data_IF_424542177351
#
_entry.id   IF_424542177351
#
_cell.length_a   1.000
_cell.length_b   1.000
_cell.length_c   1.000
_cell.angle_alpha   90.00
_cell.angle_beta   90.00
_cell.angle_gamma   90.00
#
_symmetry.space_group_name_H-M   'P 1'
#
loop_
_entity.id
_entity.type
_entity.pdbx_description
1 polymer ?
#
# COMPACT_ATOMS: atom_id res chain seq x y z
N UNK A 1 1.21 19.22 -2.82
CA UNK A 1 0.72 17.99 -1.91
C UNK A 1 -0.41 18.51 -0.75
N UNK A 2 -1.43 17.88 -0.63
CA UNK A 2 -2.65 17.83 0.50
C UNK A 2 -3.10 16.85 1.01
N UNK A 3 -3.09 17.14 3.01
CA UNK A 3 -3.44 16.05 3.44
C UNK A 3 -4.32 16.42 4.73
N UNK A 4 -5.07 15.61 5.10
CA UNK A 4 -5.71 15.17 6.55
C UNK A 4 -5.82 13.98 6.99
N UNK A 5 -6.74 14.46 7.66
CA UNK A 5 -6.48 13.10 9.32
C UNK A 5 -6.05 13.37 10.32
N UNK A 6 -5.15 12.18 10.63
CA UNK A 6 -4.70 11.89 11.89
C UNK A 6 -3.44 12.33 12.22
N UNK A 7 -2.78 13.44 12.77
CA UNK A 7 -1.40 13.80 12.53
C UNK A 7 -0.79 13.73 14.28
N UNK A 8 -1.23 12.94 14.87
CA UNK A 8 -0.89 12.84 16.26
C UNK A 8 0.54 11.97 16.68
N UNK A 9 1.09 12.05 15.56
CA UNK A 9 2.56 11.36 15.49
C UNK A 9 3.37 11.75 14.40
N UNK A 10 2.69 13.33 13.95
CA UNK A 10 2.89 14.00 12.49
C UNK A 10 3.26 13.29 11.05
N UNK A 11 2.16 12.44 10.91
CA UNK A 11 2.19 11.20 10.01
C UNK A 11 1.66 11.84 9.01
N UNK A 12 0.86 13.53 8.74
CA UNK A 12 0.65 13.70 7.94
C UNK A 12 2.13 14.46 7.21
N UNK A 13 2.74 15.04 7.99
CA UNK A 13 3.99 15.80 7.71
C UNK A 13 3.30 16.72 7.78
N UNK A 14 2.88 17.30 9.06
CA UNK A 14 2.00 19.15 8.90
C UNK A 14 2.71 19.13 10.15
N UNK A 15 3.13 20.77 9.69
CA UNK A 15 4.32 21.64 11.05
C UNK A 15 3.57 21.65 12.65
N UNK A 16 2.29 21.36 12.52
CA UNK A 16 1.62 21.71 13.32
C UNK A 16 1.49 20.64 14.65
N UNK A 17 1.38 21.13 15.61
CA UNK A 17 1.03 20.16 16.84
C UNK A 17 -0.18 19.63 17.36
N UNK A 18 -1.36 20.03 15.88
CA UNK A 18 -2.54 19.62 15.76
C UNK A 18 -2.66 17.89 15.95
N UNK A 19 -3.40 17.48 16.74
CA UNK A 19 -3.46 15.80 16.35
C UNK A 19 -4.15 15.37 15.49
N UNK A 20 -5.30 16.22 15.02
CA UNK A 20 -6.31 15.56 13.87
C UNK A 20 -5.99 16.94 12.66
N UNK A 21 -6.35 16.53 11.56
CA UNK A 21 -6.08 18.31 10.39
C UNK A 21 -7.40 17.93 9.40
N UNK A 22 -8.15 18.74 9.62
CA UNK A 22 -9.99 18.34 9.18
C UNK A 22 -9.87 19.50 8.15
N UNK A 23 -10.02 18.83 7.00
CA UNK A 23 -10.06 20.09 5.92
C UNK A 23 -8.69 19.40 5.09
N UNK A 24 -8.35 19.05 3.71
CA UNK A 24 -7.34 18.81 3.29
C UNK A 24 -6.78 20.06 3.46
N UNK A 25 -5.46 19.65 3.53
CA UNK A 25 -4.63 21.58 3.93
C UNK A 25 -2.53 21.43 2.73
N UNK A 26 -2.80 22.17 2.54
CA UNK A 26 -1.52 22.42 1.31
C UNK A 26 -0.15 21.73 2.72
N UNK A 27 0.68 21.09 2.60
CA UNK A 27 1.48 20.20 3.16
C UNK A 27 3.32 20.55 2.97
N UNK A 28 2.72 20.67 1.36
CA UNK A 28 4.16 20.50 0.46
C UNK A 28 3.82 21.02 -0.62
N UNK A 29 4.68 22.17 -0.74
CA UNK A 29 4.64 22.93 -1.67
C UNK A 29 6.13 23.39 -2.08
N UNK A 30 6.33 22.78 -3.97
CA UNK A 30 7.62 22.81 -4.41
C UNK A 30 7.79 21.97 -5.70
N UNK A 31 9.07 21.78 -5.98
CA UNK A 31 9.27 21.12 -7.43
C UNK A 31 9.67 19.49 -7.61
N UNK A 32 8.86 18.99 -6.18
CA UNK A 32 8.81 17.11 -5.71
C UNK A 32 7.96 16.90 -6.38
N UNK A 33 8.25 15.10 -7.47
CA UNK A 33 7.51 14.93 -8.41
C UNK A 33 6.96 13.28 -7.10
N UNK A 34 6.30 12.95 -6.55
CA UNK A 34 6.20 11.80 -5.88
C UNK A 34 5.59 10.66 -6.92
N UNK A 35 6.22 9.67 -7.06
CA UNK A 35 5.95 8.86 -8.14
C UNK A 35 4.87 7.45 -7.52
N UNK A 36 5.34 6.93 -6.31
CA UNK A 36 4.53 6.53 -5.57
C UNK A 36 4.40 6.90 -3.81
N UNK A 37 3.44 5.96 -2.71
CA UNK A 37 3.13 6.76 -1.79
C UNK A 37 2.78 5.62 -0.96
N UNK A 38 3.25 5.11 0.20
CA UNK A 38 2.76 4.13 1.19
C UNK A 38 2.78 4.77 2.83
N UNK A 39 1.34 4.25 3.09
CA UNK A 39 0.85 5.11 4.02
C UNK A 39 0.91 3.90 5.15
N UNK A 40 1.52 4.29 6.30
CA UNK A 40 1.75 2.93 7.23
C UNK A 40 0.72 2.89 8.32
N UNK A 41 0.48 2.34 9.48
CA UNK A 41 -0.13 3.28 11.04
C UNK A 41 0.16 4.65 11.37
N UNK A 42 1.45 4.69 11.51
CA UNK A 42 1.79 5.89 12.41
C UNK A 42 2.87 6.90 11.86
N UNK A 43 3.34 6.09 9.95
CA UNK A 43 4.60 7.07 9.07
C UNK A 43 3.66 7.05 8.06
N UNK A 44 4.37 7.54 7.26
CA UNK A 44 4.27 7.88 5.70
C UNK A 44 5.19 7.61 4.64
N UNK A 45 5.54 6.83 3.61
CA UNK A 45 6.88 6.89 2.60
C UNK A 45 6.14 7.05 1.22
N UNK A 46 7.24 8.11 0.75
CA UNK A 46 6.94 8.78 -0.54
C UNK A 46 8.18 8.31 -1.55
N UNK A 47 7.82 8.04 -2.46
CA UNK A 47 9.04 7.69 -3.54
C UNK A 47 8.71 8.43 -4.73
N UNK A 48 10.07 9.44 -4.86
CA UNK A 48 9.77 10.11 -6.18
C UNK A 48 10.19 9.80 -7.36
N UNK A 49 9.87 10.73 -8.82
CA UNK A 49 9.92 9.99 -10.43
C UNK A 49 11.67 10.06 -10.10
N UNK A 50 12.46 10.35 -9.43
CA UNK A 50 14.02 10.00 -9.55
C UNK A 50 14.75 9.42 -8.46
N UNK A 51 13.78 8.46 -7.35
CA UNK A 51 14.29 7.04 -7.04
C UNK A 51 14.38 7.93 -5.42
N UNK A 52 14.22 9.38 -4.88
CA UNK A 52 14.90 9.73 -3.81
C UNK A 52 13.48 9.16 -2.60
N UNK A 53 13.37 9.24 -1.35
CA UNK A 53 12.82 8.45 -0.51
C UNK A 53 12.10 9.67 0.08
N UNK A 54 11.54 9.90 0.93
CA UNK A 54 10.78 10.84 1.41
C UNK A 54 9.96 10.20 2.72
N UNK A 55 9.84 11.09 4.33
CA UNK A 55 8.95 9.83 4.92
C UNK A 55 8.72 11.08 6.42
N UNK A 56 7.28 10.89 6.85
CA UNK A 56 6.92 11.14 7.97
C UNK A 56 6.09 11.07 9.37
N UNK A 57 6.43 11.45 9.80
CA UNK A 57 5.65 10.60 10.78
C UNK A 57 6.29 9.67 12.47
N UNK A 58 5.94 9.15 13.15
CA UNK A 58 6.45 8.56 13.73
C UNK A 58 7.70 7.65 13.83
N UNK A 59 9.17 8.02 14.29
CA UNK A 59 10.01 7.14 14.27
C UNK A 59 10.40 6.81 15.40
N UNK A 60 10.19 6.25 16.58
CA UNK A 60 10.63 6.06 18.07
C UNK A 60 10.91 4.20 17.93
N UNK A 61 10.10 3.57 16.80
CA UNK A 61 10.56 2.14 16.51
C UNK A 61 11.49 1.99 15.22
N UNK A 62 12.23 2.86 14.79
CA UNK A 62 13.03 3.07 13.59
C UNK A 62 12.23 2.77 12.63
N UNK A 63 10.92 2.75 12.28
CA UNK A 63 9.82 2.89 11.21
C UNK A 63 10.55 4.31 10.07
N UNK A 64 11.11 5.12 10.88
CA UNK A 64 11.70 6.26 10.33
C UNK A 64 13.04 6.47 10.26
N UNK A 65 14.55 6.84 9.90
CA UNK A 65 15.40 7.55 10.44
C UNK A 65 15.04 8.45 11.14
N UNK A 66 16.11 8.44 12.51
CA UNK A 66 16.03 9.86 13.00
C UNK A 66 16.14 11.38 12.32
N UNK A 67 15.23 12.12 12.34
CA UNK A 67 15.10 13.10 11.50
C UNK A 67 16.92 14.16 11.92
N UNK A 68 17.39 15.02 10.81
CA UNK A 68 17.96 15.28 11.67
C UNK A 68 18.01 16.63 12.11
N UNK A 69 18.45 17.26 13.20
CA UNK A 69 18.49 18.23 14.67
C UNK A 69 18.43 19.28 13.11
N UNK A 70 17.47 20.09 12.39
CA UNK A 70 17.62 20.90 11.74
C UNK A 70 16.60 22.39 12.50
N UNK A 71 17.26 23.22 12.06
CA UNK A 71 16.53 24.48 12.84
C UNK A 71 15.28 24.67 11.39
N UNK A 72 15.19 23.79 10.50
CA UNK A 72 14.27 23.98 9.24
C UNK A 72 13.34 22.87 9.18
N UNK A 73 12.37 23.69 9.91
CA UNK A 73 10.46 22.98 10.10
C UNK A 73 9.93 22.65 8.66
N UNK A 74 10.92 21.36 8.22
CA UNK A 74 9.99 20.40 6.97
C UNK A 74 9.84 19.20 7.76
N UNK A 75 8.30 19.18 8.05
CA UNK A 75 7.82 17.92 8.49
C UNK A 75 7.73 16.70 7.63
N UNK A 76 8.10 16.78 6.36
CA UNK A 76 8.82 16.13 5.31
C UNK A 76 9.84 15.52 5.03
N UNK A 77 10.40 14.95 5.73
CA UNK A 77 12.48 14.62 5.27
C UNK A 77 12.56 13.45 4.50
N UNK A 78 13.74 14.24 3.41
CA UNK A 78 14.11 13.10 2.69
C UNK A 78 15.11 12.27 3.41
N UNK A 79 14.86 10.96 3.03
CA UNK A 79 15.02 9.75 3.67
C UNK A 79 16.82 9.51 3.24
N UNK A 80 17.97 9.68 3.00
CA UNK A 80 19.53 9.72 3.01
C UNK A 80 19.37 8.25 2.95
N UNK A 81 19.02 7.44 1.74
CA UNK A 81 18.99 5.80 1.19
C UNK A 81 20.30 5.41 1.16
N UNK A 82 21.91 6.46 1.29
CA UNK A 82 23.28 5.88 1.09
C UNK A 82 23.59 5.54 2.68
N UNK A 83 23.09 6.23 3.51
CA UNK A 83 23.11 6.24 5.07
C UNK A 83 22.91 4.82 5.19
N UNK A 84 21.30 5.10 5.09
CA UNK A 84 20.49 3.83 5.34
C UNK A 84 21.11 2.71 5.12
N UNK A 85 21.55 2.47 3.78
CA UNK A 85 22.34 1.18 3.53
C UNK A 85 23.82 1.14 3.86
N UNK A 86 24.55 1.76 4.55
CA UNK A 86 25.10 1.57 5.31
C UNK A 86 25.26 1.21 6.91
N UNK A 87 24.14 1.32 7.12
CA UNK A 87 23.62 0.61 8.62
C UNK A 87 23.02 -0.65 8.28
N UNK A 88 22.79 -1.52 7.17
CA UNK A 88 22.48 -2.56 6.78
C UNK A 88 23.51 -3.32 7.79
N UNK A 89 23.18 -4.47 8.45
CA UNK A 89 23.64 -4.92 9.80
C UNK A 89 24.15 -6.47 9.72
N UNK A 90 23.53 -7.31 8.21
CA UNK A 90 23.72 -8.62 8.20
C UNK A 90 24.17 -8.65 6.91
N UNK A 91 25.12 -7.54 6.37
CA UNK A 91 25.91 -7.80 4.93
C UNK A 91 27.36 -7.13 5.61
N UNK A 92 27.76 -7.69 4.58
CA UNK A 92 29.35 -7.12 4.24
C UNK A 92 29.74 -5.73 3.84
N UNK A 93 30.33 -4.62 4.16
CA UNK A 93 30.90 -3.78 3.38
C UNK A 93 31.16 -3.55 2.01
N UNK A 94 31.50 -4.86 1.58
CA UNK A 94 31.09 -4.44 -0.19
C UNK A 94 29.89 -4.61 -0.77
N UNK A 95 29.12 -5.39 -0.16
CA UNK A 95 27.72 -5.74 -0.19
C UNK A 95 26.90 -3.89 -0.08
N UNK A 96 27.42 -3.44 1.01
CA UNK A 96 26.73 -2.13 1.11
C UNK A 96 27.17 -0.84 -0.16
N UNK A 97 28.78 -0.89 -0.12
CA UNK A 97 29.01 -0.19 -1.12
C UNK A 97 28.57 -0.29 -2.39
N UNK A 98 28.46 -1.60 -2.86
CA UNK A 98 27.44 -2.20 -4.16
C UNK A 98 25.83 -1.72 -4.25
N UNK A 99 25.14 -1.64 -3.13
CA UNK A 99 23.92 -1.02 -3.23
C UNK A 99 23.91 0.41 -3.31
N UNK A 100 24.84 1.12 -2.42
CA UNK A 100 24.85 2.71 -2.87
C UNK A 100 25.37 3.26 -3.47
N UNK A 101 26.28 2.20 -4.91
CA UNK A 101 26.39 2.70 -6.10
C UNK A 101 25.95 2.12 -7.52
N UNK A 102 25.55 1.30 -7.15
CA UNK A 102 24.61 0.24 -8.08
C UNK A 102 23.05 0.46 -8.16
N UNK A 103 22.12 0.63 -6.87
CA UNK A 103 20.90 0.72 -6.81
C UNK A 103 19.94 1.80 -6.82
N UNK A 104 19.25 1.87 -6.49
CA UNK A 104 18.42 3.09 -6.46
C UNK A 104 16.73 2.56 -5.83
N UNK A 105 16.40 3.10 -4.68
CA UNK A 105 15.16 2.92 -4.94
C UNK A 105 13.86 2.53 -5.90
N UNK A 106 13.10 1.62 -5.73
CA UNK A 106 11.82 1.61 -6.63
C UNK A 106 10.72 1.28 -6.43
N UNK A 107 10.44 0.62 -5.32
CA UNK A 107 9.41 0.77 -4.31
C UNK A 107 9.64 1.47 -2.73
N UNK A 108 8.49 1.69 -2.30
CA UNK A 108 8.49 2.35 -0.81
C UNK A 108 7.24 1.53 0.16
N UNK A 109 7.37 0.65 0.77
CA UNK A 109 6.16 0.33 1.59
C UNK A 109 5.92 0.73 3.05
N UNK A 110 5.36 0.87 3.34
CA UNK A 110 4.71 1.37 5.08
C UNK A 110 3.86 0.30 6.12
N UNK A 111 4.50 -0.41 6.71
CA UNK A 111 3.22 -1.04 7.43
C UNK A 111 2.62 -0.55 8.83
N UNK A 112 2.58 -1.10 9.91
CA UNK A 112 1.98 -0.34 11.29
C UNK A 112 3.32 0.34 11.74
N UNK A 113 4.48 -0.36 12.04
CA UNK A 113 5.61 0.16 12.76
C UNK A 113 7.02 -0.29 11.60
N UNK A 114 6.94 -0.89 10.50
CA UNK A 114 7.98 -1.25 9.78
C UNK A 114 7.98 -0.79 8.32
N UNK A 115 8.83 -0.37 7.92
CA UNK A 115 9.36 0.28 6.67
C UNK A 115 9.90 -0.93 6.02
N UNK A 116 9.71 -1.09 4.36
CA UNK A 116 10.02 -1.84 3.58
C UNK A 116 10.79 -1.06 2.16
N UNK A 117 11.72 -1.49 1.64
CA UNK A 117 12.25 -0.80 0.60
C UNK A 117 12.83 -1.55 -0.58
N UNK A 118 11.67 -1.88 -1.94
CA UNK A 118 12.72 -2.45 -2.55
C UNK A 118 13.71 -1.63 -3.09
N UNK A 119 14.74 -2.09 -3.59
CA UNK A 119 15.78 -1.44 -4.31
C UNK A 119 16.53 -2.43 -5.89
N UNK A 120 16.54 -1.34 -6.79
CA UNK A 120 16.46 -2.53 -8.13
C UNK A 120 18.03 -1.52 -8.70
N UNK A 121 18.46 -2.75 -9.24
CA UNK A 121 19.67 -2.67 -9.90
C UNK A 121 19.49 -1.83 -10.89
N UNK A 122 20.34 -0.37 -11.47
CA UNK A 122 20.22 0.93 -11.94
C UNK A 122 20.27 -0.04 -13.91
N UNK A 123 21.34 -0.62 -13.67
CA UNK A 123 21.41 -1.79 -15.67
C UNK A 123 20.65 -2.60 -15.55
N UNK A 124 19.73 -3.54 -14.34
CA UNK A 124 18.85 -4.47 -14.26
C UNK A 124 19.74 -5.63 -14.25
N UNK A 125 20.93 -5.66 -14.20
CA UNK A 125 22.15 -6.76 -14.19
C UNK A 125 22.07 -7.80 -12.98
N UNK A 126 21.30 -7.18 -11.99
CA UNK A 126 21.22 -7.94 -10.59
C UNK A 126 19.87 -8.23 -10.25
N UNK A 127 19.73 -9.04 -9.05
CA UNK A 127 18.64 -9.26 -8.49
C UNK A 127 18.60 -8.01 -7.40
N UNK A 128 17.36 -7.75 -7.34
CA UNK A 128 16.32 -6.72 -6.84
C UNK A 128 16.21 -7.15 -5.27
N UNK A 129 16.55 -6.18 -4.72
CA UNK A 129 16.82 -6.52 -2.99
C UNK A 129 15.37 -5.70 -2.13
N UNK A 130 15.44 -6.69 -0.95
CA UNK A 130 14.34 -6.09 -0.13
C UNK A 130 15.27 -5.47 1.13
N UNK A 131 15.18 -4.14 1.63
CA UNK A 131 15.80 -3.88 2.95
C UNK A 131 14.14 -3.29 3.51
N UNK A 132 14.43 -3.41 5.22
CA UNK A 132 13.71 -3.20 6.10
C UNK A 132 14.32 -2.57 7.27
N UNK A 133 13.47 -1.83 8.18
CA UNK A 133 13.94 -1.19 9.12
C UNK A 133 12.73 -0.53 10.14
N UNK A 134 12.36 -0.41 11.37
CA UNK A 134 11.63 -0.48 12.19
C UNK A 134 11.38 -1.94 13.17
N UNK A 135 10.18 -1.65 13.49
CA UNK A 135 9.86 -3.31 14.49
C UNK A 135 9.76 -4.73 13.99
N UNK A 136 10.12 -5.82 14.40
CA UNK A 136 10.10 -6.29 13.65
C UNK A 136 9.02 -7.24 14.53
N UNK A 137 7.75 -6.59 15.21
CA UNK A 137 6.98 -7.50 16.19
C UNK A 137 5.78 -8.80 15.88
N UNK A 138 5.79 -8.44 14.40
CA UNK A 138 4.90 -9.50 13.38
C UNK A 138 5.81 -9.86 12.33
N UNK A 139 7.20 -9.94 12.30
CA UNK A 139 8.32 -10.51 11.36
C UNK A 139 8.55 -10.05 10.28
N UNK A 140 7.35 -8.70 9.80
CA UNK A 140 7.84 -8.02 9.29
C UNK A 140 9.32 -7.62 8.18
N UNK A 141 10.01 -7.38 9.63
CA UNK A 141 11.46 -7.52 8.85
C UNK A 141 12.02 -8.82 8.10
N UNK A 142 11.79 -9.88 8.04
CA UNK A 142 12.02 -11.28 7.49
C UNK A 142 13.42 -11.76 8.09
N UNK A 143 13.50 -11.47 9.61
CA UNK A 143 14.42 -11.69 9.83
C UNK A 143 14.36 -11.97 11.69
N UNK A 144 15.44 -13.42 12.09
CA UNK A 144 14.79 -14.21 13.72
C UNK A 144 15.35 -12.65 14.39
N UNK A 145 16.19 -11.90 14.30
CA UNK A 145 16.74 -10.49 15.06
C UNK A 145 15.75 -9.36 15.12
N UNK A 146 15.44 -9.01 16.34
CA UNK A 146 15.00 -7.48 16.46
C UNK A 146 15.60 -6.59 16.51
N UNK A 147 16.60 -6.28 15.75
CA UNK A 147 17.36 -4.92 15.81
C UNK A 147 16.44 -3.73 15.22
N UNK A 148 16.73 -2.87 15.48
CA UNK A 148 16.02 -1.56 15.06
C UNK A 148 16.52 -1.37 13.88
N UNK A 149 18.35 -1.24 13.84
CA UNK A 149 18.71 -1.12 12.30
C UNK A 149 18.18 -1.81 10.83
N UNK A 150 18.63 -1.03 9.96
CA UNK A 150 18.35 -1.73 9.06
C UNK A 150 18.73 -3.01 8.37
N UNK A 151 18.34 -4.03 7.94
CA UNK A 151 18.31 -5.61 7.43
C UNK A 151 17.94 -5.71 5.92
N UNK A 152 18.25 -6.20 5.24
CA UNK A 152 18.26 -7.31 3.81
C UNK A 152 17.17 -8.22 4.61
N UNK A 153 16.54 -8.66 3.54
CA UNK A 153 15.40 -9.34 3.69
C UNK A 153 15.46 -10.67 2.60
N UNK A 154 15.79 -11.77 3.21
CA UNK A 154 16.38 -12.96 2.51
C UNK A 154 15.01 -13.79 2.26
N UNK A 155 14.62 -13.63 0.73
CA UNK A 155 13.98 -14.26 0.39
C UNK A 155 13.95 -15.95 -0.47
N UNK A 156 13.19 -17.15 -0.33
CA UNK A 156 13.85 -18.29 -0.57
C UNK A 156 14.53 -18.65 -1.88
N UNK A 157 15.91 -19.33 -1.77
CA UNK A 157 16.60 -19.31 -2.60
C UNK A 157 16.33 -20.85 -3.86
N UNK A 158 15.59 -20.39 -4.85
CA UNK A 158 15.40 -21.20 -5.98
C UNK A 158 16.74 -21.69 -6.35
N UNK A 159 16.88 -23.01 -6.39
CA UNK A 159 18.11 -23.72 -6.97
C UNK A 159 18.50 -23.98 -8.28
N UNK A 160 17.14 -23.91 -9.09
CA UNK A 160 16.32 -24.08 -10.45
C UNK A 160 16.69 -22.82 -11.19
N UNK A 161 16.63 -21.92 -10.71
CA UNK A 161 16.03 -20.13 -11.05
C UNK A 161 17.31 -19.83 -12.00
N UNK A 162 16.76 -19.43 -13.03
CA UNK A 162 17.23 -19.20 -14.57
C UNK A 162 17.26 -17.18 -14.17
N UNK A 163 18.21 -16.25 -14.52
CA UNK A 163 18.33 -15.14 -14.65
C UNK A 163 18.44 -14.35 -13.58
N UNK A 164 17.89 -13.04 -13.31
CA UNK A 164 17.62 -12.29 -12.14
C UNK A 164 16.38 -11.91 -11.40
N UNK A 165 16.20 -11.93 -10.33
CA UNK A 165 14.89 -11.86 -9.79
C UNK A 165 14.53 -10.40 -9.58
N UNK A 166 13.17 -10.04 -9.94
CA UNK A 166 12.69 -8.72 -9.74
C UNK A 166 11.82 -8.77 -9.07
N UNK A 167 11.21 -7.59 -8.15
CA UNK A 167 10.29 -7.79 -6.91
C UNK A 167 9.44 -6.91 -6.93
N UNK A 168 8.18 -7.11 -6.84
CA UNK A 168 7.33 -6.33 -6.53
C UNK A 168 6.80 -6.68 -5.29
N UNK A 169 6.48 -5.83 -4.23
CA UNK A 169 6.10 -6.11 -2.28
C UNK A 169 4.69 -5.34 -1.92
N UNK A 170 3.87 -6.03 -1.84
CA UNK A 170 2.26 -6.17 -1.25
C UNK A 170 2.47 -5.75 0.38
N UNK A 171 1.83 -4.75 0.88
CA UNK A 171 2.23 -5.40 2.67
C UNK A 171 0.54 -4.88 3.14
N UNK A 172 -0.09 -5.16 4.20
CA UNK A 172 -1.30 -5.25 4.87
C UNK A 172 -0.39 -4.53 6.04
N UNK A 173 -1.01 -4.29 7.19
CA UNK A 173 -0.79 -3.85 8.11
C UNK A 173 0.44 -4.76 8.85
N UNK A 174 0.12 -5.68 9.04
CA UNK A 174 1.40 -6.92 9.28
C UNK A 174 1.58 -8.04 9.18
N UNK A 175 1.19 -8.26 7.48
CA UNK A 175 2.00 -9.31 6.78
C UNK A 175 2.27 -9.19 5.35
N UNK A 176 2.81 -9.38 4.89
CA UNK A 176 3.79 -9.16 3.31
C UNK A 176 3.62 -10.04 2.61
N UNK A 177 3.35 -10.23 1.14
CA UNK A 177 3.16 -10.89 -0.03
C UNK A 177 4.10 -10.18 -1.30
N UNK A 178 5.56 -10.75 -1.48
CA UNK A 178 6.01 -10.55 -2.36
C UNK A 178 5.80 -10.92 -3.83
N UNK A 179 5.66 -10.39 -4.62
CA UNK A 179 5.78 -10.99 -6.10
C UNK A 179 7.19 -11.28 -6.58
N UNK A 180 7.79 -12.38 -7.07
CA UNK A 180 9.66 -12.38 -7.09
C UNK A 180 9.43 -13.26 -9.09
N UNK A 181 9.59 -12.42 -9.96
CA UNK A 181 9.36 -12.60 -11.37
C UNK A 181 11.62 -13.35 -11.62
N UNK A 182 11.28 -14.07 -12.27
CA UNK A 182 12.58 -14.60 -12.74
C UNK A 182 12.96 -14.60 -14.11
N UNK A 183 13.82 -13.54 -14.32
CA UNK A 183 13.94 -12.88 -15.61
C UNK A 183 14.26 -14.09 -16.95
N UNK A 184 14.94 -14.76 -16.19
CA UNK A 184 15.23 -16.00 -17.40
C UNK A 184 14.13 -16.98 -17.94
N UNK A 185 13.04 -17.02 -17.43
CA UNK A 185 12.13 -18.05 -17.87
C UNK A 185 10.44 -17.52 -17.75
N UNK A 186 10.88 -16.33 -16.72
CA UNK A 186 9.29 -15.81 -16.50
C UNK A 186 8.27 -16.94 -15.38
N UNK A 187 9.19 -17.38 -14.98
CA UNK A 187 8.56 -18.18 -13.11
C UNK A 187 8.39 -16.96 -12.21
N UNK A 188 7.05 -16.83 -11.50
CA UNK A 188 6.67 -16.61 -10.68
C UNK A 188 6.86 -17.00 -8.94
N UNK A 189 6.87 -16.65 -8.38
CA UNK A 189 6.73 -17.13 -6.79
C UNK A 189 5.90 -15.74 -6.37
N UNK A 190 4.89 -16.15 -5.35
CA UNK A 190 4.69 -15.65 -4.75
C UNK A 190 5.10 -16.16 -2.90
N UNK A 191 5.95 -15.22 -2.06
CA UNK A 191 6.92 -14.97 -1.08
C UNK A 191 6.07 -14.52 -0.13
N UNK A 192 5.56 -14.95 0.97
CA UNK A 192 5.24 -14.33 1.88
C UNK A 192 5.43 -14.59 3.48
N UNK A 193 5.44 -13.92 4.58
CA UNK A 193 5.50 -13.26 5.43
C UNK A 193 4.99 -12.29 6.48
N UNK A 194 5.37 -12.32 7.68
CA UNK A 194 4.86 -11.64 9.07
C UNK A 194 3.36 -12.28 9.53
N UNK A 195 2.61 -11.67 10.55
CA UNK A 195 1.73 -12.25 11.41
C UNK A 195 0.97 -13.32 9.74
N UNK A 196 0.47 -14.48 10.57
CA UNK A 196 -0.20 -15.47 9.80
C UNK A 196 -1.38 -15.84 10.63
N UNK A 197 -1.88 -15.59 11.84
CA UNK A 197 -2.76 -16.15 13.05
C UNK A 197 -4.07 -16.55 12.60
N UNK A 198 -4.50 -15.51 11.50
CA UNK A 198 -5.79 -16.03 10.74
C UNK A 198 -5.72 -16.43 9.82
N UNK A 199 -5.10 -17.00 9.29
CA UNK A 199 -4.66 -17.72 7.89
C UNK A 199 -4.14 -16.88 6.95
N UNK A 200 -3.87 -15.25 6.90
CA UNK A 200 -3.80 -14.64 5.88
C UNK A 200 -2.56 -15.04 5.16
N UNK A 201 -1.74 -15.65 5.18
CA UNK A 201 -0.40 -15.98 4.52
C UNK A 201 -1.13 -17.89 3.95
N UNK A 202 -2.36 -18.05 3.61
CA UNK A 202 -2.89 -19.16 2.90
C UNK A 202 -3.18 -20.67 3.67
N UNK A 203 -1.89 -20.93 4.95
CA UNK A 203 -2.04 -22.05 5.83
C UNK A 203 -3.31 -21.87 6.48
N UNK A 204 -4.01 -22.85 6.90
CA UNK A 204 -5.47 -23.07 7.13
C UNK A 204 -6.08 -24.11 7.32
N UNK A 205 -5.23 -25.01 9.10
CA UNK A 205 -6.02 -23.88 10.22
C UNK A 205 -4.00 -23.34 10.47
N UNK A 206 -4.03 -22.12 10.75
CA UNK A 206 -2.44 -21.72 11.41
C UNK A 206 -1.61 -22.64 11.72
N UNK A 207 -0.33 -22.51 11.93
CA UNK A 207 0.56 -23.53 12.85
C UNK A 207 0.99 -22.17 13.66
N UNK A 208 1.04 -21.03 13.44
CA UNK A 208 1.83 -19.87 14.18
C UNK A 208 0.68 -19.13 14.03
N UNK A 209 1.75 -17.63 14.66
CA UNK A 209 1.07 -16.24 14.85
C UNK A 209 1.73 -15.27 13.89
N UNK A 210 2.75 -15.79 13.35
CA UNK A 210 3.40 -15.20 12.72
C UNK A 210 4.32 -16.11 12.01
N UNK A 211 5.26 -15.74 10.24
CA UNK A 211 5.91 -16.41 10.01
C UNK A 211 6.84 -15.53 9.53
N UNK A 212 7.71 -15.66 10.51
CA UNK A 212 8.68 -14.48 10.80
C UNK A 212 9.88 -14.39 9.14
N UNK A 213 10.29 -15.61 8.85
CA UNK A 213 11.31 -15.64 7.52
C UNK A 213 10.12 -15.45 6.35
N UNK A 214 11.04 -14.66 4.98
CA UNK A 214 9.84 -15.26 4.15
C UNK A 214 9.93 -16.75 3.55
N UNK A 215 8.92 -17.10 3.14
CA UNK A 215 8.45 -18.45 2.97
C UNK A 215 7.24 -18.45 1.30
N UNK A 216 7.91 -19.39 0.30
CA UNK A 216 6.88 -19.39 -0.85
C UNK A 216 5.80 -20.02 -0.44
N UNK A 217 5.18 -19.18 -1.15
CA UNK A 217 3.07 -19.29 -0.75
C UNK A 217 2.81 -20.10 -2.08
N UNK A 218 2.86 -19.57 -3.13
CA UNK A 218 2.13 -20.59 -4.09
C UNK A 218 3.43 -20.20 -5.51
N UNK A 219 3.58 -21.02 -6.21
CA UNK A 219 4.17 -21.63 -7.67
C UNK A 219 3.40 -20.94 -8.70
N UNK A 220 3.91 -20.00 -9.85
CA UNK A 220 2.62 -19.59 -10.51
C UNK A 220 3.26 -19.93 -12.08
N UNK A 221 2.62 -20.77 -13.00
CA UNK A 221 3.12 -21.26 -14.22
C UNK A 221 3.65 -19.91 -14.95
N UNK A 222 4.83 -20.34 -15.59
CA UNK A 222 5.79 -19.26 -16.54
C UNK A 222 4.73 -18.63 -17.78
N UNK A 223 3.74 -19.09 -17.81
CA UNK A 223 3.04 -18.28 -18.87
C UNK A 223 2.60 -17.69 -18.70
N UNK A 224 2.38 -16.90 -16.97
CA UNK A 224 1.40 -15.67 -16.52
C UNK A 224 2.59 -15.20 -16.86
N UNK A 225 1.79 -13.50 -17.61
CA UNK A 225 2.30 -12.59 -17.71
C UNK A 225 2.39 -11.84 -16.16
N UNK A 226 3.35 -11.17 -15.33
CA UNK A 226 3.76 -10.53 -14.12
C UNK A 226 2.35 -9.35 -13.45
N UNK A 227 1.82 -8.80 -14.60
CA UNK A 227 0.84 -7.90 -14.84
C UNK A 227 -0.49 -8.43 -14.40
N UNK A 228 -0.63 -9.63 -14.56
CA UNK A 228 -1.56 -10.65 -14.45
C UNK A 228 -2.44 -10.41 -12.75
N UNK A 229 -1.30 -10.68 -12.34
CA UNK A 229 -1.27 -10.73 -10.60
C UNK A 229 -1.53 -9.65 -10.42
N UNK A 230 -3.01 -9.87 -9.15
CA UNK A 230 -3.64 -8.35 -8.37
C UNK A 230 -3.34 -9.31 -6.98
N UNK A 231 -3.24 -8.10 -6.16
CA UNK A 231 -2.82 -8.58 -4.45
C UNK A 231 -3.64 -7.48 -3.55
N UNK A 232 -4.10 -7.63 -2.96
CA UNK A 232 -4.83 -6.70 -1.76
C UNK A 232 -4.35 -7.29 -0.44
N UNK A 233 -4.30 -6.42 0.50
CA UNK A 233 -3.68 -7.45 1.62
C UNK A 233 -4.53 -6.24 3.00
N UNK A 234 -5.48 -7.07 3.50
CA UNK A 234 -6.43 -6.35 4.93
C UNK A 234 -5.58 -6.30 6.02
N UNK A 235 -6.07 -6.18 6.91
CA UNK A 235 -5.32 -6.21 8.43
C UNK A 235 -5.35 -7.17 8.70
N UNK A 236 -5.98 -8.66 8.47
CA UNK A 236 -6.01 -10.41 8.31
C UNK A 236 -6.24 -10.87 7.48
N UNK A 237 -6.37 -10.38 6.08
CA UNK A 237 -6.91 -11.57 5.04
C UNK A 237 -6.31 -10.62 3.67
N UNK A 238 -6.15 -11.61 2.36
CA UNK A 238 -5.15 -11.42 1.43
C UNK A 238 -6.22 -11.85 -0.01
N UNK A 239 -6.16 -11.23 -0.89
CA UNK A 239 -6.72 -11.72 -2.16
C UNK A 239 -5.36 -11.66 -2.93
N UNK A 240 -5.61 -12.69 -3.65
CA UNK A 240 -4.66 -12.85 -4.63
C UNK A 240 -5.62 -13.45 -5.81
N UNK A 241 -5.37 -12.92 -7.20
CA UNK A 241 -6.15 -12.88 -8.28
C UNK A 241 -4.43 -13.22 -9.29
N UNK A 242 -4.70 -14.49 -9.87
CA UNK A 242 -4.00 -14.83 -10.68
C UNK A 242 -4.53 -14.72 -12.09
N UNK A 243 -4.59 -14.06 -13.14
CA UNK A 243 -5.70 -14.03 -14.54
C UNK A 243 -4.97 -15.38 -15.64
N UNK A 244 -5.72 -15.50 -16.23
CA UNK A 244 -7.30 -15.72 -15.87
C UNK A 244 -8.01 -16.48 -15.12
N UNK A 245 -7.26 -17.56 -14.40
CA UNK A 245 -8.04 -18.75 -13.64
C UNK A 245 -8.26 -19.03 -12.03
N UNK A 246 -7.83 -18.11 -11.90
CA UNK A 246 -7.61 -18.35 -9.78
C UNK A 246 -7.67 -17.21 -9.26
N UNK A 247 -8.56 -17.22 -8.16
CA UNK A 247 -8.78 -16.27 -7.24
C UNK A 247 -8.20 -17.18 -5.85
N UNK A 248 -7.02 -16.28 -5.04
CA UNK A 248 -7.14 -16.84 -3.41
C UNK A 248 -7.95 -16.29 -3.24
N UNK A 249 -8.71 -16.21 -1.79
CA UNK A 249 -9.06 -15.57 -0.85
C UNK A 249 -8.91 -16.25 0.86
N UNK A 250 -8.05 -15.91 1.41
CA UNK A 250 -6.87 -15.95 2.61
C UNK A 250 -7.38 -15.00 3.88
N UNK A 251 -7.13 -15.66 5.15
CA UNK A 251 -7.09 -15.13 6.41
C UNK A 251 -8.57 -15.33 7.12
N UNK A 252 -8.93 -13.82 7.89
CA UNK A 252 -9.78 -13.91 8.15
C UNK A 252 -11.10 -13.10 7.62
N UNK A 253 -12.04 -13.84 7.68
CA UNK A 253 -13.66 -13.47 7.68
C UNK A 253 -14.38 -13.18 8.35
N UNK A 254 -14.10 -12.94 9.69
CA UNK A 254 -15.50 -12.52 11.00
C UNK A 254 -16.22 -11.68 10.32
N UNK A 255 -15.76 -10.74 9.56
CA UNK A 255 -17.02 -9.31 9.16
C UNK A 255 -17.40 -9.62 7.75
N UNK A 256 -17.35 -10.89 6.82
CA UNK A 256 -17.44 -11.21 5.21
C UNK A 256 -16.26 -10.71 4.46
N UNK A 257 -15.76 -9.95 4.66
CA UNK A 257 -14.50 -9.62 3.81
C UNK A 257 -14.09 -10.47 2.59
N UNK A 258 -14.12 -11.93 2.90
CA UNK A 258 -13.93 -13.05 2.24
C UNK A 258 -14.99 -13.55 1.55
N UNK A 259 -16.33 -12.96 1.51
CA UNK A 259 -17.48 -13.54 0.91
C UNK A 259 -17.50 -14.48 -0.20
N UNK A 260 -17.98 -15.86 -0.17
CA UNK A 260 -18.29 -17.00 -0.81
C UNK A 260 -18.10 -16.82 -2.46
N UNK A 261 -18.90 -15.25 -3.05
CA UNK A 261 -18.90 -15.04 -4.32
C UNK A 261 -18.18 -14.81 -4.41
N UNK A 262 -17.01 -14.20 -4.14
CA UNK A 262 -15.96 -13.70 -4.83
C UNK A 262 -14.90 -15.01 -5.81
N UNK A 263 -15.42 -16.11 -5.07
CA UNK A 263 -15.27 -17.23 -5.78
C UNK A 263 -15.90 -17.34 -7.23
N UNK A 264 -16.74 -16.81 -7.32
CA UNK A 264 -17.54 -17.15 -8.83
C UNK A 264 -17.42 -15.99 -9.86
N UNK A 265 -16.62 -14.74 -9.01
CA UNK A 265 -15.89 -14.03 -10.24
C UNK A 265 -14.96 -14.70 -11.33
N UNK A 266 -15.13 -14.12 -12.41
CA UNK A 266 -14.40 -14.67 -13.59
C UNK A 266 -13.02 -13.89 -13.19
N UNK A 267 -11.53 -14.24 -13.03
CA UNK A 267 -11.11 -13.56 -12.94
C UNK A 267 -10.28 -12.45 -13.75
N UNK A 268 -10.67 -13.06 -14.96
CA UNK A 268 -10.29 -12.10 -15.76
C UNK A 268 -11.26 -10.98 -16.00
N UNK A 269 -12.18 -10.72 -15.43
CA UNK A 269 -13.19 -9.46 -14.95
C UNK A 269 -12.73 -8.61 -13.72
N UNK A 270 -12.01 -8.87 -13.15
CA UNK A 270 -11.59 -8.28 -12.34
C UNK A 270 -10.68 -6.92 -12.92
N UNK A 271 -10.59 -5.78 -12.22
CA UNK A 271 -9.47 -4.73 -13.48
C UNK A 271 -8.90 -4.55 -11.93
N UNK A 272 -9.31 -4.81 -10.56
CA UNK A 272 -8.58 -4.17 -9.79
C UNK A 272 -9.32 -4.85 -8.51
N UNK A 273 -7.97 -5.17 -7.20
CA UNK A 273 -8.65 -5.55 -5.71
C UNK A 273 -7.99 -4.14 -5.03
N UNK A 274 -8.67 -4.06 -3.73
CA UNK A 274 -8.33 -3.17 -2.73
C UNK A 274 -8.96 -3.75 -1.38
N UNK A 275 -8.32 -3.79 -0.54
CA UNK A 275 -8.52 -3.80 0.86
C UNK A 275 -8.34 -3.17 1.98
N UNK A 276 -9.04 -2.42 2.90
CA UNK A 276 -8.87 -1.74 4.12
C UNK A 276 -8.37 -2.70 5.16
N UNK A 277 -8.95 -2.41 6.35
CA UNK A 277 -8.70 -3.01 7.48
C UNK A 277 -9.52 -4.56 7.35
N UNK A 278 -10.34 -4.68 6.86
CA UNK A 278 -12.10 -5.27 7.17
C UNK A 278 -12.82 -5.43 6.22
N UNK A 279 -12.54 -4.65 4.84
CA UNK A 279 -12.98 -4.73 3.78
C UNK A 279 -12.41 -5.37 2.53
N UNK A 280 -13.11 -5.67 1.64
CA UNK A 280 -12.55 -6.19 0.11
C UNK A 280 -13.39 -5.47 -0.76
N UNK A 281 -12.60 -5.01 -1.44
CA UNK A 281 -13.27 -3.76 -2.96
C UNK A 281 -13.03 -4.56 -4.11
N UNK A 282 -13.26 -5.21 -5.15
CA UNK A 282 -13.42 -5.61 -6.36
C UNK A 282 -13.86 -3.76 -7.73
N UNK A 283 -13.23 -3.70 -8.60
CA UNK A 283 -13.83 -3.08 -9.49
C UNK A 283 -13.92 -4.63 -11.22
N UNK A 284 -14.51 -4.29 -11.50
CA UNK A 284 -15.38 -6.00 -12.42
C UNK A 284 -16.00 -5.02 -13.50
N UNK A 285 -15.46 -5.47 -14.94
CA UNK A 285 -15.55 -5.05 -15.93
C UNK A 285 -16.88 -5.61 -16.32
N UNK A 286 -17.56 -6.70 -15.62
CA UNK A 286 -19.02 -6.65 -16.14
C UNK A 286 -20.04 -6.49 -15.48
N UNK A 287 -20.15 -5.39 -15.72
CA UNK A 287 -21.82 -4.81 -15.35
C UNK A 287 -23.04 -5.37 -15.93
N UNK A 288 -23.80 -5.33 -14.75
CA UNK A 288 -25.72 -6.27 -16.00
C UNK A 288 -25.96 -5.08 -17.03
N UNK A 289 -25.34 -3.61 -17.02
CA UNK A 289 -24.99 -2.70 -18.02
C UNK A 289 -23.89 -3.30 -19.01
N UNK A 290 -24.09 -3.38 -20.27
CA UNK A 290 -23.32 -3.57 -21.15
C UNK A 290 -22.57 -1.79 -21.12
N UNK A 291 -20.62 -1.85 -21.15
CA UNK A 291 -20.22 -1.14 -21.43
C UNK A 291 -19.84 -0.10 -19.83
N UNK A 292 -20.48 -0.27 -19.08
CA UNK A 292 -20.68 -0.04 -17.32
C UNK A 292 -19.43 -0.81 -16.32
N UNK A 293 -18.36 -0.18 -15.47
CA UNK A 293 -17.92 -1.50 -15.06
C UNK A 293 -18.97 -1.28 -13.22
N UNK A 294 -18.47 -2.15 -12.38
CA UNK A 294 -19.13 -2.76 -11.09
C UNK A 294 -17.96 -1.92 -10.13
N UNK A 295 -18.58 -1.46 -9.09
CA UNK A 295 -17.76 -1.87 -7.88
C UNK A 295 -18.18 -2.47 -6.85
N UNK A 296 -18.12 -3.64 -6.51
CA UNK A 296 -18.36 -4.62 -5.54
C UNK A 296 -17.33 -5.15 -4.15
N UNK A 297 -17.74 -4.87 -2.96
CA UNK A 297 -17.75 -4.53 -1.86
C UNK A 297 -18.07 -5.62 -1.13
N UNK A 298 -17.44 -6.23 -0.42
CA UNK A 298 -17.47 -7.69 1.20
C UNK A 298 -16.92 -6.89 2.27
N UNK A 299 -17.59 -6.95 3.84
CA UNK A 299 -16.57 -6.97 4.87
C UNK A 299 -17.48 -6.04 5.84
N UNK A 300 -16.79 -5.30 7.01
CA UNK A 300 -17.31 -4.67 7.92
C UNK A 300 -18.45 -3.48 7.78
N UNK A 301 -19.59 -2.86 7.43
CA UNK A 301 -20.23 -1.68 7.71
C UNK A 301 -20.79 -0.91 8.66
N UNK A 302 -19.41 -1.21 9.41
CA UNK A 302 -20.01 -0.20 11.08
C UNK A 302 -19.89 1.12 10.91
N UNK A 303 -19.50 2.01 9.77
CA UNK A 303 -19.09 2.89 9.70
C UNK A 303 -18.90 3.70 7.85
N UNK A 304 -20.40 2.68 7.51
CA UNK A 304 -20.70 2.87 6.25
C UNK A 304 -19.69 2.86 5.03
N UNK A 305 -18.64 2.12 5.18
CA UNK A 305 -18.16 1.59 4.54
C UNK A 305 -18.53 0.66 2.79
N UNK A 306 -19.87 0.04 3.01
CA UNK A 306 -20.19 -0.66 2.04
C UNK A 306 -21.85 -0.28 1.69
N UNK A 307 -21.98 1.09 2.12
CA UNK A 307 -23.21 2.42 1.48
C UNK A 307 -23.95 1.48 1.82
N UNK A 308 -24.79 0.75 2.24
CA UNK A 308 -26.14 0.00 2.56
C UNK A 308 -26.50 -0.07 3.56
N UNK A 309 -28.01 0.61 3.54
CA UNK A 309 -28.65 -0.11 5.28
C UNK A 309 -29.32 -1.14 5.14
N UNK A 310 -29.43 -2.49 4.11
CA UNK A 310 -29.77 -3.07 4.63
C UNK A 310 -29.36 -4.84 4.99
N UNK A 311 -28.37 -4.28 5.99
CA UNK A 311 -27.84 -5.87 6.09
C UNK A 311 -27.03 -6.87 5.30
N UNK A 312 -26.85 -6.98 4.20
CA UNK A 312 -26.61 -7.85 2.72
C UNK A 312 -24.66 -8.33 3.13
N UNK A 313 -24.46 -7.00 3.79
CA UNK A 313 -23.04 -7.24 3.74
C UNK A 313 -22.31 -7.17 2.77
N UNK A 314 -22.80 -6.54 1.62
CA UNK A 314 -22.51 -6.49 -0.24
C UNK A 314 -22.62 -5.21 -0.63
N UNK A 315 -22.01 -3.90 -0.92
CA UNK A 315 -21.78 -3.11 -1.99
C UNK A 315 -22.02 -3.77 -3.24
N UNK A 316 -23.10 -3.22 -4.10
CA UNK A 316 -22.70 -3.63 -5.54
C UNK A 316 -23.47 -2.61 -6.67
N UNK A 317 -22.94 -1.50 -6.44
CA UNK A 317 -22.93 -0.73 -7.46
C UNK A 317 -22.19 -0.38 -8.90
N UNK A 318 -23.44 0.42 -9.90
CA UNK A 318 -22.14 0.31 -10.98
C UNK A 318 -21.35 1.84 -10.88
N UNK A 319 -20.40 1.53 -11.68
CA UNK A 319 -19.62 2.76 -11.46
C UNK A 319 -19.83 3.74 -12.43
N UNK A 320 -20.01 5.29 -11.86
CA UNK A 320 -20.09 6.19 -12.95
C UNK A 320 -18.60 6.48 -14.25
N UNK A 321 -19.67 6.56 -15.08
CA UNK A 321 -18.19 6.76 -16.51
C UNK A 321 -17.08 7.50 -16.29
N UNK A 322 -17.39 8.92 -15.32
CA UNK A 322 -16.47 9.70 -14.78
C UNK A 322 -15.48 9.13 -13.94
N UNK A 323 -15.39 7.91 -12.92
CA UNK A 323 -14.54 7.72 -11.99
C UNK A 323 -13.26 7.34 -12.93
N UNK A 324 -12.25 7.32 -12.25
CA UNK A 324 -10.36 7.20 -12.27
C UNK A 324 -10.14 6.33 -11.53
N UNK A 325 -10.10 6.29 -10.42
CA UNK A 325 -9.06 5.31 -9.18
C UNK A 325 -9.69 5.63 -8.21
N UNK A 326 -9.21 4.41 -7.36
CA UNK A 326 -9.81 4.21 -5.94
C UNK A 326 -8.77 3.70 -5.61
N UNK A 327 -8.51 4.69 -3.36
CA UNK A 327 -8.03 3.96 -2.37
C UNK A 327 -8.26 3.84 -1.65
N UNK A 328 -7.88 2.56 -0.75
CA UNK A 328 -8.47 2.29 0.65
C UNK A 328 -7.84 2.56 1.77
N UNK A 329 -8.06 3.51 2.57
CA UNK A 329 -7.41 3.51 3.80
C UNK A 329 -7.52 2.28 5.29
N UNK A 330 -7.68 2.87 6.28
CA UNK A 330 -7.72 2.09 7.44
C UNK A 330 -9.03 0.80 7.26
N UNK A 331 -10.28 2.25 7.20
CA UNK A 331 -11.68 1.81 6.93
C UNK A 331 -12.38 2.97 6.26
N UNK A 332 -11.58 3.65 5.49
CA UNK A 332 -12.37 4.96 4.41
C UNK A 332 -11.61 4.21 3.06
N UNK A 333 -12.11 5.15 2.23
CA UNK A 333 -12.28 4.72 1.06
C UNK A 333 -12.56 5.89 0.31
N UNK A 334 -11.44 6.41 -0.49
CA UNK A 334 -11.06 7.52 -1.61
C UNK A 334 -11.66 7.22 -2.99
N UNK A 335 -12.27 8.22 -3.57
CA UNK A 335 -11.80 7.67 -5.44
C UNK A 335 -12.05 9.35 -5.63
N UNK A 336 -11.61 8.97 -7.18
CA UNK A 336 -11.34 10.16 -8.11
C UNK A 336 -12.22 10.22 -9.23
N UNK A 337 -12.88 11.24 -9.69
CA UNK A 337 -13.78 11.69 -10.66
C UNK A 337 -13.05 12.77 -11.55
N UNK A 338 -13.46 12.81 -12.64
CA UNK A 338 -13.14 13.95 -13.83
C UNK A 338 -14.82 14.47 -13.43
N UNK A 339 -14.44 15.44 -12.64
CA UNK A 339 -15.67 16.80 -12.87
C UNK A 339 -16.14 17.15 -14.30
N UNK A 340 -17.07 18.31 -14.23
CA UNK A 340 -17.62 18.95 -15.46
C UNK A 340 -16.31 19.95 -15.81
N UNK A 341 -15.86 20.42 -15.23
CA UNK A 341 -14.72 21.52 -15.17
C UNK A 341 -13.13 21.25 -14.28
N UNK A 342 -13.72 20.74 -13.18
CA UNK A 342 -12.09 19.72 -12.36
C UNK A 342 -12.16 19.01 -12.10
N UNK A 343 -10.94 18.33 -12.02
CA UNK A 343 -11.09 16.53 -11.35
C UNK A 343 -11.56 17.05 -9.68
N UNK A 344 -12.13 15.53 -9.41
CA UNK A 344 -12.77 15.65 -7.72
C UNK A 344 -12.41 14.08 -7.06
N UNK A 345 -11.89 14.49 -5.86
CA UNK A 345 -11.61 13.43 -5.35
C UNK A 345 -12.98 13.65 -3.35
N UNK A 346 -13.36 11.94 -3.88
CA UNK A 346 -14.68 11.56 -3.43
C UNK A 346 -14.58 10.66 -2.61
N UNK A 347 -14.92 10.74 -1.17
CA UNK A 347 -14.92 9.60 -0.34
C UNK A 347 -16.09 9.12 0.53
N UNK A 348 -15.90 7.91 1.54
CA UNK A 348 -16.94 7.70 2.41
C UNK A 348 -16.02 6.67 3.61
N UNK A 349 -16.47 6.07 4.40
CA UNK A 349 -16.42 5.12 5.28
C UNK A 349 -15.93 6.37 6.56
N UNK A 350 -15.45 5.26 7.84
CA UNK A 350 -14.92 5.53 8.96
C UNK A 350 -14.27 6.90 8.95
N UNK A 351 -14.51 8.58 9.85
CA UNK A 351 -13.97 9.59 9.29
C UNK A 351 -13.36 10.42 10.71
N UNK A 352 -13.88 9.72 11.58
CA UNK A 352 -13.07 10.03 13.15
C UNK A 352 -11.82 10.98 13.58
N UNK A 353 -10.92 11.17 12.74
CA UNK A 353 -10.22 11.82 12.21
C UNK A 353 -10.14 13.09 11.25
N UNK A 354 -11.05 13.33 11.00
CA UNK A 354 -11.00 14.44 9.76
C UNK A 354 -10.73 13.45 8.26
N UNK A 355 -10.04 12.79 7.96
CA UNK A 355 -9.58 11.99 6.78
C UNK A 355 -10.19 12.01 5.65
N UNK A 356 -11.66 12.47 6.17
CA UNK A 356 -12.86 12.98 4.83
C UNK A 356 -12.94 14.16 4.43
N UNK A 357 -11.87 14.92 4.96
CA UNK A 357 -12.09 16.53 5.16
C UNK A 357 -13.03 17.52 6.10
N UNK A 358 -14.08 16.56 6.54
CA UNK A 358 -15.19 17.52 7.52
C UNK A 358 -15.30 16.61 9.07
N UNK A 359 -16.14 17.10 9.81
CA UNK A 359 -16.22 16.35 11.08
C UNK A 359 -17.90 15.44 11.50
N UNK A 360 -18.27 14.97 10.48
CA UNK A 360 -19.42 14.88 10.49
C UNK A 360 -19.33 13.40 10.41
N UNK A 361 -20.37 12.84 11.56
CA UNK A 361 -20.58 11.12 11.69
C UNK A 361 -21.96 11.39 11.77
N UNK A 362 -22.96 10.37 10.92
CA UNK A 362 -22.36 9.46 9.95
C UNK A 362 -22.27 9.73 8.32
N UNK A 363 -21.35 9.01 7.52
CA UNK A 363 -21.12 9.82 6.53
C UNK A 363 -22.46 9.36 5.44
N UNK A 364 -22.92 10.51 4.58
CA UNK A 364 -23.77 10.30 3.19
C UNK A 364 -22.74 9.53 2.01
N UNK A 365 -23.37 8.54 1.67
CA UNK A 365 -22.65 7.56 -0.11
C UNK A 365 -22.15 8.76 -0.92
N UNK A 366 -20.88 8.87 -1.29
CA UNK A 366 -20.34 9.71 -1.88
C UNK A 366 -20.12 11.03 -1.85
N UNK A 367 -19.05 11.87 -0.26
CA UNK A 367 -19.75 12.81 -0.41
C UNK A 367 -18.24 13.59 -0.88
N UNK A 368 -18.23 14.83 -1.49
CA UNK A 368 -17.17 15.85 -2.25
C UNK A 368 -16.49 16.33 -1.08
N UNK A 369 -14.83 15.74 -1.03
CA UNK A 369 -13.93 15.89 -0.09
C UNK A 369 -12.86 17.33 -0.54
N UNK A 370 -12.85 17.31 -1.91
CA UNK A 370 -11.51 18.30 -2.53
C UNK A 370 -11.96 18.33 -3.93
N UNK A 371 -11.76 19.82 -4.44
CA UNK A 371 -12.31 20.12 -5.46
C UNK A 371 -10.62 20.49 -5.88
N UNK A 372 -9.91 19.89 -7.23
CA UNK A 372 -8.63 20.62 -7.85
C UNK A 372 -8.67 21.44 -8.37
N UNK A 373 -7.80 22.45 -7.75
CA UNK A 373 -7.41 24.04 -8.12
C UNK A 373 -7.46 23.84 -9.62
N UNK A 374 -8.20 24.95 -10.08
CA UNK A 374 -8.18 25.04 -11.97
C UNK A 374 -6.69 25.00 -12.70
N UNK A 375 -5.79 25.82 -11.92
CA UNK A 375 -4.03 25.58 -12.14
C UNK A 375 -3.45 24.21 -11.48
N UNK A 376 -3.84 23.46 -11.42
CA UNK A 376 -3.08 22.14 -11.12
C UNK A 376 -3.82 20.79 -11.42
N UNK A 377 -3.32 19.65 -11.79
CA UNK A 377 -3.61 18.54 -12.37
C UNK A 377 -3.70 17.54 -11.25
N UNK A 378 -4.72 16.42 -10.70
CA UNK A 378 -4.58 15.82 -9.91
C UNK A 378 -4.17 13.91 -10.42
N UNK A 379 -2.35 14.02 -9.72
CA UNK A 379 -1.45 13.19 -9.47
C UNK A 379 -2.14 11.84 -9.02
N UNK A 380 -2.50 11.56 -7.65
CA UNK A 380 -2.66 10.54 -7.53
C UNK A 380 -3.17 10.74 -6.50
N UNK A 381 -3.87 9.63 -5.43
CA UNK A 381 -4.09 9.85 -4.09
C UNK A 381 -3.55 8.62 -3.09
N UNK A 382 -3.99 9.18 -1.95
CA UNK A 382 -3.34 8.22 -0.84
C UNK A 382 -3.96 8.20 0.31
N UNK A 383 -4.38 6.97 0.71
CA UNK A 383 -5.33 6.44 2.11
C UNK A 383 -4.41 5.47 2.84
N UNK A 384 -4.59 6.16 4.17
CA UNK A 384 -3.62 5.17 5.22
C UNK A 384 -4.60 4.67 6.77
N UNK A 385 -3.97 4.92 7.61
CA UNK A 385 -4.37 4.41 8.79
C UNK A 385 -4.76 6.17 9.50
N UNK A 386 -6.36 6.15 9.74
CA UNK A 386 -6.89 7.68 9.67
C UNK A 386 -6.22 9.04 8.76
N UNK A 387 -5.45 8.60 7.95
CA UNK A 387 -5.29 9.95 7.09
C UNK A 387 -4.95 9.94 5.68
N UNK A 388 -5.14 10.70 4.84
CA UNK A 388 -5.21 10.83 3.46
C UNK A 388 -4.92 11.90 2.77
N UNK A 389 -3.91 11.34 1.73
CA UNK A 389 -3.54 12.62 1.02
C UNK A 389 -3.41 12.60 -0.63
N UNK A 390 -3.31 13.98 -1.22
CA UNK A 390 -3.97 14.39 -2.83
C UNK A 390 -2.44 14.92 -3.28
N UNK A 391 -2.20 14.67 -4.27
CA UNK A 391 -1.06 14.74 -5.40
C UNK A 391 -1.62 15.45 -6.38
N UNK A 392 -0.61 16.76 -6.56
CA UNK A 392 -1.10 17.92 -7.57
C UNK A 392 0.07 18.31 -8.02
N UNK A 393 0.01 18.33 -9.14
CA UNK A 393 1.00 19.32 -10.18
C UNK A 393 0.22 20.39 -10.48
N UNK A 394 1.55 21.39 -10.98
CA UNK A 394 0.66 22.37 -11.27
C UNK A 394 0.72 22.17 -13.25
N UNK A 395 -0.50 23.05 -13.66
CA UNK A 395 -0.42 23.53 -15.18
C UNK A 395 0.29 23.36 -15.95
N UNK A 396 1.45 23.66 -16.64
CA UNK A 396 2.07 24.12 -17.52
C UNK A 396 1.03 25.01 -18.01
N UNK A 397 1.30 26.17 -18.06
CA UNK A 397 0.19 26.94 -19.41
C UNK A 397 0.71 27.25 -20.87
#
# INVERSE_FOLDING_TARGET
>A
MYAAGSNSDGQLGTRNNKKDIIGFREILNGTTHFASSSIGGRHALFLTTNSEIYGAGDHRQGQLPTPPITDEEQSIHKIDYVDLVSKIWNVDQDFKDKLAAKYQPSQVIATWETSLIVLSCTLQEEDDCIIAFGSNDFGVKGVLLNHLEPNLIELPHRQDRIGKRKIRVHAGNRHVIAVVVYAGNSDIELVGWGSCRHGQLGINPPIHTKSILPSVLLQIPPSTPPDSILIALGNSHSIIIIKPDKVYAWGNNKNGQLHPSISDFSPSDVLEVRATWNNTFFILQNAQKEGHKRLVGFGSNKYGQLQNDNNSGILDILIPDNFKDMRTGSEHILITKKGNEEEEVWGWGWNEHGNLSDNSLPIIPFQLLFKVPSHLELVDVAAGCATSFIFCVSKLK
#
